data_IF_010236909039
#
_entry.id   IF_010236909039
#
_cell.length_a   1.000
_cell.length_b   1.000
_cell.length_c   1.000
_cell.angle_alpha   90.00
_cell.angle_beta   90.00
_cell.angle_gamma   90.00
#
_symmetry.space_group_name_H-M   'P 1'
#
loop_
_entity.id
_entity.type
_entity.pdbx_description
1 polymer ?
#
# COMPACT_ATOMS: atom_id res chain seq x y z
N UNK A 1 -44.46 -49.18 35.71
CA UNK A 1 -44.04 -47.93 35.67
C UNK A 1 -42.93 -47.27 35.88
N UNK A 2 -41.97 -46.64 35.12
CA UNK A 2 -40.98 -45.59 35.43
C UNK A 2 -41.10 -44.64 33.78
N UNK A 3 -41.07 -43.43 34.49
CA UNK A 3 -40.96 -42.35 32.90
C UNK A 3 -39.66 -42.27 33.23
N UNK A 4 -38.68 -42.78 32.35
CA UNK A 4 -37.95 -41.60 31.91
C UNK A 4 -37.76 -40.27 31.40
N UNK A 5 -37.38 -39.80 32.48
CA UNK A 5 -36.93 -38.07 32.15
C UNK A 5 -36.07 -37.57 31.29
N UNK A 6 -36.87 -36.51 30.04
CA UNK A 6 -35.91 -36.33 29.44
C UNK A 6 -35.19 -35.03 29.52
N UNK A 7 -33.68 -35.03 30.05
CA UNK A 7 -33.39 -33.90 30.64
C UNK A 7 -32.85 -32.97 29.34
N UNK A 8 -33.62 -32.18 29.25
CA UNK A 8 -33.03 -30.89 28.11
C UNK A 8 -31.84 -30.08 28.69
N UNK A 9 -31.13 -30.62 27.35
CA UNK A 9 -29.62 -29.15 27.62
C UNK A 9 -29.89 -28.19 26.89
N UNK A 10 -30.09 -27.21 27.45
CA UNK A 10 -30.24 -25.65 26.54
C UNK A 10 -29.04 -25.51 26.55
N UNK A 11 -28.47 -25.84 25.15
CA UNK A 11 -27.34 -25.35 24.74
C UNK A 11 -27.15 -23.23 24.94
N UNK A 12 -26.32 -23.00 25.92
CA UNK A 12 -25.92 -21.60 25.88
C UNK A 12 -25.47 -21.00 24.89
N UNK A 13 -26.03 -20.49 23.85
CA UNK A 13 -25.50 -19.55 23.01
C UNK A 13 -24.28 -18.52 23.35
N UNK A 14 -23.47 -18.79 24.08
CA UNK A 14 -22.33 -17.50 24.70
C UNK A 14 -21.98 -16.23 22.97
N UNK A 15 -23.04 -15.54 23.00
CA UNK A 15 -22.37 -14.59 22.01
C UNK A 15 -20.87 -14.53 21.97
N UNK A 16 -20.81 -14.94 20.96
CA UNK A 16 -19.05 -14.71 21.13
C UNK A 16 -19.28 -13.38 20.04
N UNK A 17 -19.29 -12.11 21.07
CA UNK A 17 -18.65 -10.82 20.68
C UNK A 17 -17.42 -10.90 19.93
N UNK A 18 -17.37 -11.28 18.38
CA UNK A 18 -15.96 -11.03 17.96
C UNK A 18 -15.67 -9.87 18.32
N UNK A 19 -14.38 -9.32 18.70
CA UNK A 19 -13.71 -8.64 17.76
C UNK A 19 -13.33 -8.46 16.72
N UNK A 20 -14.21 -7.81 15.83
CA UNK A 20 -14.06 -7.53 14.66
C UNK A 20 -12.83 -6.72 14.52
N UNK A 21 -11.75 -7.32 14.79
CA UNK A 21 -10.17 -6.99 14.52
C UNK A 21 -10.49 -6.97 12.81
N UNK A 22 -10.43 -5.62 12.28
CA UNK A 22 -10.59 -5.72 10.77
C UNK A 22 -9.83 -6.52 10.04
N UNK A 23 -10.48 -7.18 9.41
CA UNK A 23 -9.99 -7.91 8.17
C UNK A 23 -10.37 -7.59 7.03
N UNK A 24 -9.93 -6.18 6.88
CA UNK A 24 -9.93 -6.21 5.34
C UNK A 24 -8.79 -6.50 4.33
N UNK A 25 -8.82 -7.49 4.05
CA UNK A 25 -8.07 -8.50 3.27
C UNK A 25 -9.07 -9.22 2.71
N UNK A 26 -9.60 -8.35 1.36
CA UNK A 26 -10.43 -9.25 0.65
C UNK A 26 -9.47 -9.82 0.16
N UNK A 27 -9.91 -11.48 -0.53
CA UNK A 27 -10.40 -12.18 -0.67
C UNK A 27 -9.51 -12.26 -2.02
N UNK A 28 -7.44 -12.40 -2.90
CA UNK A 28 -6.97 -11.64 -3.75
C UNK A 28 -7.79 -11.74 -5.07
N UNK A 29 -8.81 -13.10 -5.43
CA UNK A 29 -9.00 -13.87 -6.40
C UNK A 29 -10.46 -12.06 -6.57
N UNK A 30 -11.04 -11.73 -5.77
CA UNK A 30 -11.85 -11.37 -5.54
C UNK A 30 -11.37 -9.50 -6.15
N UNK A 31 -10.68 -9.78 -5.42
CA UNK A 31 -9.87 -8.22 -5.36
C UNK A 31 -9.35 -8.06 -7.34
N UNK A 32 -9.26 -9.48 -7.83
CA UNK A 32 -8.62 -9.02 -9.24
C UNK A 32 -9.32 -9.38 -10.33
N UNK A 33 -11.06 -10.12 -10.01
CA UNK A 33 -12.08 -10.12 -10.84
C UNK A 33 -12.68 -8.80 -10.55
N UNK A 34 -12.53 -7.87 -9.54
CA UNK A 34 -13.37 -6.58 -9.65
C UNK A 34 -12.31 -5.63 -10.46
N UNK A 35 -11.16 -5.41 -10.45
CA UNK A 35 -10.18 -4.95 -11.09
C UNK A 35 -10.29 -5.24 -12.83
N UNK A 36 -10.19 -6.71 -13.38
CA UNK A 36 -10.68 -6.83 -14.66
C UNK A 36 -12.47 -6.17 -15.43
N UNK A 37 -13.19 -6.48 -14.02
CA UNK A 37 -14.41 -5.24 -14.19
C UNK A 37 -13.94 -4.16 -14.36
N UNK A 38 -13.45 -3.66 -13.37
CA UNK A 38 -12.93 -1.95 -13.59
C UNK A 38 -12.41 -1.70 -15.07
N UNK A 39 -11.57 -3.06 -15.27
CA UNK A 39 -10.64 -2.28 -16.55
C UNK A 39 -11.41 -2.24 -17.82
N UNK A 40 -11.94 -3.75 -18.04
CA UNK A 40 -13.21 -3.57 -19.41
C UNK A 40 -14.06 -2.62 -19.23
N UNK A 41 -14.56 -2.28 -18.71
CA UNK A 41 -15.90 -1.36 -18.56
C UNK A 41 -15.10 0.29 -18.99
N UNK A 42 -14.21 0.27 -18.83
CA UNK A 42 -13.41 2.21 -18.97
C UNK A 42 -12.95 2.48 -20.00
N UNK A 43 -12.23 1.08 -21.05
CA UNK A 43 -11.51 1.62 -22.57
C UNK A 43 -12.91 1.89 -23.56
N UNK A 44 -12.69 2.46 -24.02
CA UNK A 44 -14.28 2.49 -25.08
C UNK A 44 -13.78 1.56 -26.32
N UNK A 45 -12.68 1.18 -26.12
CA UNK A 45 -12.72 0.14 -27.57
C UNK A 45 -13.00 -1.05 -26.76
N UNK A 46 -13.26 -1.69 -25.75
CA UNK A 46 -13.61 -2.84 -25.24
C UNK A 46 -14.70 -2.56 -24.82
N UNK A 47 -15.91 -1.66 -25.16
CA UNK A 47 -16.83 -1.42 -24.67
C UNK A 47 -17.45 -1.56 -26.12
N UNK A 48 -18.72 -2.80 -26.39
CA UNK A 48 -19.45 -3.13 -27.61
C UNK A 48 -19.71 -1.87 -28.36
N UNK A 49 -20.33 -0.87 -28.58
CA UNK A 49 -20.92 0.55 -28.79
C UNK A 49 -19.59 1.53 -28.95
N UNK A 50 -18.63 1.10 -28.61
CA UNK A 50 -17.80 2.07 -28.58
C UNK A 50 -17.21 3.80 -28.16
N UNK A 51 -18.52 4.07 -27.76
CA UNK A 51 -18.81 5.02 -26.30
C UNK A 51 -18.98 5.01 -25.06
N UNK A 52 -17.96 3.96 -24.41
CA UNK A 52 -17.86 3.62 -23.14
C UNK A 52 -19.52 3.58 -22.47
N UNK A 53 -19.69 3.77 -21.24
CA UNK A 53 -21.04 3.09 -20.46
C UNK A 53 -21.89 4.26 -20.85
N UNK A 54 -23.08 3.41 -21.32
CA UNK A 54 -24.19 4.05 -21.36
C UNK A 54 -25.76 3.71 -21.03
N UNK A 55 -26.76 4.29 -21.01
CA UNK A 55 -27.60 4.09 -20.05
C UNK A 55 -27.94 4.64 -18.40
N UNK A 56 -26.17 4.53 -17.68
CA UNK A 56 -26.54 5.29 -16.24
C UNK A 56 -24.97 6.09 -16.18
N UNK A 57 -24.98 6.90 -14.85
CA UNK A 57 -24.04 7.44 -15.04
C UNK A 57 -23.07 6.70 -14.31
N UNK A 58 -21.79 6.77 -14.95
CA UNK A 58 -20.63 5.97 -14.93
C UNK A 58 -20.15 6.50 -13.62
N UNK A 59 -19.13 5.38 -13.01
CA UNK A 59 -19.00 5.56 -11.85
C UNK A 59 -17.28 6.01 -11.97
N UNK A 60 -16.98 6.86 -10.89
CA UNK A 60 -15.52 7.24 -10.91
C UNK A 60 -14.61 6.84 -11.63
N UNK A 61 -14.03 5.04 -11.36
CA UNK A 61 -13.17 4.73 -12.10
C UNK A 61 -13.38 4.36 -13.82
N UNK A 62 -14.80 4.54 -14.18
CA UNK A 62 -15.04 4.68 -15.26
C UNK A 62 -14.54 5.45 -16.49
N UNK A 63 -14.63 6.74 -15.78
CA UNK A 63 -14.60 8.03 -16.52
C UNK A 63 -13.05 8.54 -16.30
N UNK A 64 -12.39 8.16 -15.18
CA UNK A 64 -11.18 8.99 -14.07
C UNK A 64 -9.70 8.23 -15.83
N UNK A 65 -9.15 9.18 -15.97
CA UNK A 65 -8.08 9.21 -17.13
C UNK A 65 -6.81 9.30 -16.28
N UNK A 66 -5.51 9.30 -16.71
CA UNK A 66 -4.31 9.50 -16.23
C UNK A 66 -3.92 8.83 -14.86
N UNK A 67 -3.61 10.11 -13.82
CA UNK A 67 -2.67 9.47 -12.97
C UNK A 67 -4.08 9.71 -11.53
N UNK A 68 -5.37 10.20 -12.08
CA UNK A 68 -6.47 9.45 -11.01
C UNK A 68 -6.75 8.57 -11.33
N UNK A 69 -6.81 7.84 -12.54
CA UNK A 69 -7.14 6.15 -12.84
C UNK A 69 -5.87 5.39 -12.02
N UNK A 70 -4.93 5.62 -12.66
CA UNK A 70 -3.82 4.55 -11.80
C UNK A 70 -3.69 4.75 -10.30
N UNK A 71 -4.16 6.21 -9.61
CA UNK A 71 -4.37 6.02 -8.24
C UNK A 71 -6.03 4.66 -7.82
N UNK A 72 -6.80 5.01 -8.69
CA UNK A 72 -8.02 4.26 -8.38
C UNK A 72 -8.01 2.91 -8.11
N UNK A 73 -6.77 2.56 -9.62
CA UNK A 73 -6.67 1.41 -9.98
C UNK A 73 -5.85 0.24 -8.65
N UNK A 74 -4.79 1.14 -8.41
CA UNK A 74 -3.91 0.58 -7.08
C UNK A 74 -4.59 0.79 -5.84
N UNK A 75 -5.11 1.28 -5.51
CA UNK A 75 -5.97 1.49 -4.32
C UNK A 75 -7.22 0.29 -4.55
N UNK A 76 -7.63 -0.09 -5.84
CA UNK A 76 -8.89 -1.53 -5.88
C UNK A 76 -7.60 -2.84 -5.56
N UNK A 77 -6.21 -2.84 -6.30
CA UNK A 77 -5.54 -3.81 -5.79
C UNK A 77 -5.03 -3.87 -4.46
N UNK A 78 -5.96 -2.82 -3.50
CA UNK A 78 -5.33 -2.61 -2.19
C UNK A 78 -4.34 -2.32 -1.47
N UNK A 79 -3.62 -1.67 -2.65
CA UNK A 79 -2.63 -0.49 -2.68
C UNK A 79 -2.67 0.76 -2.03
N UNK A 80 -2.59 1.17 -0.67
CA UNK A 80 -3.11 2.45 0.32
C UNK A 80 -2.14 3.37 -0.71
N UNK A 81 -1.21 3.63 -1.11
CA UNK A 81 -0.04 4.04 -0.81
C UNK A 81 0.61 3.87 -2.50
N UNK A 82 0.54 4.19 -3.42
CA UNK A 82 1.02 3.81 -4.95
C UNK A 82 1.79 5.30 -4.99
N UNK A 83 1.69 6.17 -4.36
CA UNK A 83 2.79 7.08 -4.75
C UNK A 83 4.00 7.44 -3.52
N UNK A 84 4.00 6.44 -2.66
CA UNK A 84 4.78 6.88 -1.48
C UNK A 84 5.15 7.62 -0.50
N UNK A 85 4.12 8.33 -0.15
CA UNK A 85 3.50 9.06 0.77
C UNK A 85 3.65 9.52 2.13
N UNK A 86 3.38 7.75 2.24
CA UNK A 86 3.88 7.88 4.19
C UNK A 86 5.41 7.80 4.10
N UNK A 87 6.15 8.11 3.18
CA UNK A 87 7.58 7.83 3.49
C UNK A 87 8.27 6.74 3.59
N UNK A 88 9.61 6.79 4.09
CA UNK A 88 10.13 5.61 4.76
C UNK A 88 10.17 5.60 6.18
N UNK A 89 9.92 4.39 6.41
CA UNK A 89 9.44 4.11 7.54
C UNK A 89 10.99 3.89 8.46
N UNK A 90 11.08 4.55 9.76
CA UNK A 90 11.97 5.04 10.56
C UNK A 90 12.41 3.83 11.35
N UNK A 91 13.53 3.23 10.91
CA UNK A 91 14.11 2.10 11.45
C UNK A 91 14.98 2.29 12.37
N UNK A 92 15.96 1.16 12.77
CA UNK A 92 17.41 1.51 13.48
C UNK A 92 18.35 2.63 12.40
N UNK A 93 18.92 2.94 12.90
CA UNK A 93 20.15 4.06 12.46
C UNK A 93 21.12 2.96 11.37
N UNK A 94 20.97 3.57 10.27
CA UNK A 94 21.71 2.54 9.62
C UNK A 94 23.12 2.61 9.57
N UNK A 95 23.91 1.55 9.04
CA UNK A 95 25.63 1.45 9.48
C UNK A 95 26.01 1.02 8.32
N UNK A 96 27.32 1.14 7.96
CA UNK A 96 28.04 0.47 6.68
C UNK A 96 27.64 -0.54 6.20
N UNK A 97 27.24 -1.57 7.16
CA UNK A 97 27.03 -2.96 6.65
C UNK A 97 25.81 -3.02 6.12
N UNK A 98 24.67 -2.40 7.16
CA UNK A 98 23.40 -2.39 6.84
C UNK A 98 22.66 -0.89 6.63
N UNK A 99 22.96 -0.06 5.45
CA UNK A 99 22.52 1.06 5.27
C UNK A 99 21.23 1.03 5.19
N UNK A 100 20.26 2.32 5.59
CA UNK A 100 19.00 2.81 4.81
C UNK A 100 19.08 2.76 3.77
N UNK A 101 18.25 1.98 3.10
CA UNK A 101 17.91 2.04 1.66
C UNK A 101 16.28 2.67 1.49
N UNK A 102 17.13 3.55 0.56
CA UNK A 102 16.76 4.93 0.13
C UNK A 102 15.38 4.62 -1.23
N UNK A 103 14.40 3.89 -1.45
CA UNK A 103 14.03 3.89 -2.73
C UNK A 103 13.49 5.46 -3.78
N UNK A 104 14.44 5.26 -4.91
CA UNK A 104 14.57 6.67 -5.93
C UNK A 104 14.19 5.58 -7.34
N UNK A 105 13.29 6.45 -8.59
CA UNK A 105 13.25 6.69 -9.85
C UNK A 105 14.17 6.67 -10.16
N UNK A 106 15.02 7.93 -9.95
CA UNK A 106 16.29 8.15 -10.45
C UNK A 106 17.48 8.04 -9.84
N UNK A 107 18.54 8.39 -10.62
CA UNK A 107 19.67 7.91 -10.19
C UNK A 107 20.36 9.07 -8.56
N UNK A 108 19.49 9.72 -8.51
CA UNK A 108 19.79 10.77 -6.99
C UNK A 108 18.32 10.54 -6.38
N UNK A 109 18.43 10.80 -5.28
CA UNK A 109 17.04 11.51 -4.41
C UNK A 109 17.51 12.54 -3.16
N UNK A 110 16.79 13.24 -2.81
CA UNK A 110 17.00 14.29 -1.69
C UNK A 110 16.61 13.62 -0.78
N UNK A 111 17.87 13.39 0.32
CA UNK A 111 17.30 13.29 1.78
C UNK A 111 17.93 14.05 2.79
N UNK A 112 16.80 14.07 4.01
CA UNK A 112 17.06 15.07 5.13
C UNK A 112 17.11 14.04 6.13
N UNK A 113 18.07 13.95 6.72
CA UNK A 113 18.73 13.38 8.58
C UNK A 113 18.80 14.52 9.41
N UNK A 114 18.03 13.89 10.30
CA UNK A 114 18.15 14.10 11.65
C UNK A 114 18.42 12.72 12.50
N UNK A 115 20.28 13.22 12.40
CA UNK A 115 20.77 12.51 13.41
C UNK A 115 21.17 12.40 14.64
N UNK A 116 20.78 13.72 15.35
CA UNK A 116 20.77 13.95 16.64
C UNK A 116 19.34 14.05 17.54
N UNK A 117 18.72 13.51 18.21
CA UNK A 117 17.55 13.98 18.59
C UNK A 117 16.82 14.78 19.16
N UNK A 118 18.44 15.69 19.74
CA UNK A 118 18.08 17.28 20.84
C UNK A 118 18.66 18.61 19.57
N UNK A 119 19.06 18.10 17.94
CA UNK A 119 18.88 18.99 17.20
C UNK A 119 17.95 19.44 16.35
N UNK A 120 17.58 20.68 16.11
CA UNK A 120 16.56 21.06 15.31
C UNK A 120 16.60 21.30 13.70
N UNK A 121 17.91 21.01 13.96
CA UNK A 121 18.24 21.08 12.81
C UNK A 121 18.19 20.08 11.60
N UNK A 122 17.73 19.41 10.35
CA UNK A 122 17.67 19.09 9.40
C UNK A 122 18.89 19.25 8.46
N UNK A 123 19.52 18.20 8.02
CA UNK A 123 20.84 18.55 7.23
C UNK A 123 20.53 17.40 5.77
N UNK A 124 19.92 18.25 4.71
CA UNK A 124 19.54 17.95 3.30
C UNK A 124 21.02 17.37 2.47
N UNK A 125 20.73 16.79 1.87
CA UNK A 125 21.87 16.27 1.11
C UNK A 125 21.46 15.05 -0.01
N UNK A 126 22.08 14.86 -1.19
CA UNK A 126 21.71 14.03 -2.43
C UNK A 126 22.43 12.73 -1.75
N UNK A 127 21.58 11.43 -2.12
CA UNK A 127 21.87 10.21 -2.06
C UNK A 127 22.36 9.82 -3.76
N UNK A 128 23.56 9.37 -3.72
CA UNK A 128 23.53 8.37 -5.49
C UNK A 128 23.23 7.54 -5.38
N UNK A 129 23.15 6.71 -6.80
CA UNK A 129 23.15 5.50 -6.71
C UNK A 129 24.57 4.88 -6.84
N UNK A 130 24.93 3.57 -6.17
CA UNK A 130 26.05 2.64 -5.99
C UNK A 130 25.78 2.32 -4.84
N UNK A 131 27.28 2.85 -4.28
CA UNK A 131 27.43 2.46 -3.12
C UNK A 131 26.78 3.38 -1.67
N UNK A 132 26.92 2.88 -0.72
CA UNK A 132 26.41 3.54 0.80
C UNK A 132 27.07 4.50 0.76
N UNK A 133 26.43 5.86 1.12
CA UNK A 133 26.95 7.54 1.42
C UNK A 133 26.42 7.55 3.30
N UNK A 134 27.67 7.86 3.28
CA UNK A 134 27.38 8.75 5.07
C UNK A 134 26.32 9.89 4.70
N UNK A 135 25.98 10.19 5.96
CA UNK A 135 24.86 11.69 6.16
C UNK A 135 26.34 12.87 6.27
N UNK A 136 26.01 14.08 6.04
CA UNK A 136 26.88 14.95 6.47
C UNK A 136 27.80 14.99 7.95
N UNK A 137 26.75 14.31 8.77
CA UNK A 137 27.07 14.20 10.21
C UNK A 137 27.82 12.79 10.38
N UNK A 138 28.44 11.78 9.64
CA UNK A 138 29.04 10.59 9.87
C UNK A 138 28.00 9.93 10.58
N UNK A 139 26.94 10.15 11.05
CA UNK A 139 26.60 8.99 11.73
C UNK A 139 25.72 7.70 11.28
N UNK A 140 24.98 7.74 10.04
CA UNK A 140 24.31 6.98 9.59
C UNK A 140 24.57 6.90 7.93
N UNK A 141 24.22 5.29 7.95
CA UNK A 141 24.30 5.34 6.36
C UNK A 141 23.31 5.23 5.68
N UNK A 142 23.28 5.73 4.15
CA UNK A 142 22.16 5.63 3.06
C UNK A 142 22.50 4.74 1.81
N UNK A 143 21.47 4.06 1.51
CA UNK A 143 21.78 3.52 -0.31
C UNK A 143 20.79 3.92 -0.78
N UNK A 144 21.02 4.43 -1.97
CA UNK A 144 19.84 4.29 -2.62
C UNK A 144 19.31 2.97 -3.54
N UNK A 145 18.11 2.93 -3.57
CA UNK A 145 18.05 1.52 -3.95
C UNK A 145 17.01 2.11 -5.39
N UNK A 146 17.40 1.57 -6.81
CA UNK A 146 16.76 1.78 -7.77
C UNK A 146 14.86 1.12 -7.66
N UNK A 147 14.28 2.00 -7.96
CA UNK A 147 12.76 1.20 -7.91
C UNK A 147 12.01 0.69 -8.86
N UNK A 148 12.42 0.57 -10.30
CA UNK A 148 12.29 0.08 -11.49
C UNK A 148 12.09 -1.24 -11.12
N UNK A 149 12.35 -2.04 -10.37
CA UNK A 149 11.99 -3.77 -10.10
C UNK A 149 11.01 -4.40 -9.34
N UNK A 150 10.78 -3.24 -8.23
CA UNK A 150 9.31 -3.39 -7.54
C UNK A 150 9.49 -2.49 -6.52
N UNK A 151 8.15 -1.24 -6.58
CA UNK A 151 7.59 -0.44 -5.56
C UNK A 151 6.08 -0.81 -5.12
N UNK A 152 5.73 -1.75 -4.80
CA UNK A 152 4.09 -2.01 -3.66
C UNK A 152 5.08 -0.82 -2.30
N UNK A 153 4.22 -0.21 -1.94
CA UNK A 153 4.82 0.45 -0.69
C UNK A 153 3.97 -0.48 0.67
#
# INVERSE_FOLDING_TARGET
MMRLARVSRVAAAARRVHTARVTLASDPAKVEQKLQEITKSSDPKDSQDGYGVTGRVPDNHEQATGLERLELLELAKGNTDPFGLEGIKWGPAGTKAEPREIPSHFDSRLVGCCCDPESELVKYFYVKGGDAQACPCGQQYFKLVKTEDKVSW
#
